data_IF_709584003530
#
_entry.id   IF_709584003530
#
_cell.length_a   1.000
_cell.length_b   1.000
_cell.length_c   1.000
_cell.angle_alpha   90.00
_cell.angle_beta   90.00
_cell.angle_gamma   90.00
#
_symmetry.space_group_name_H-M   'P 1'
#
loop_
_entity.id
_entity.type
_entity.pdbx_description
1 polymer ?
#
# COMPACT_ATOMS: atom_id res chain seq x y z
N UNK A 1 11.05 -5.21 -19.87
CA UNK A 1 11.18 -5.30 -18.72
C UNK A 1 11.05 -3.82 -18.01
N UNK A 2 10.30 -3.05 -19.03
CA UNK A 2 10.27 -1.31 -18.91
C UNK A 2 8.88 -0.87 -18.20
N UNK A 3 8.29 -2.10 -18.23
CA UNK A 3 6.36 -1.42 -17.76
C UNK A 3 6.71 -1.63 -16.21
N UNK A 4 7.81 -2.36 -15.50
CA UNK A 4 7.55 -2.24 -14.01
C UNK A 4 8.25 -1.57 -13.21
N UNK A 5 9.46 -0.63 -13.61
CA UNK A 5 9.63 0.58 -13.08
C UNK A 5 8.81 1.22 -12.66
N UNK A 6 8.07 2.19 -13.41
CA UNK A 6 6.90 2.91 -12.94
C UNK A 6 5.87 2.25 -11.69
N UNK A 7 5.55 1.42 -11.99
CA UNK A 7 5.08 0.38 -10.74
C UNK A 7 5.38 0.47 -9.02
N UNK A 8 6.67 -0.10 -9.07
CA UNK A 8 7.70 -0.29 -8.23
C UNK A 8 7.80 0.98 -7.49
N UNK A 9 7.91 2.07 -8.34
CA UNK A 9 8.29 3.57 -7.43
C UNK A 9 7.02 3.81 -7.11
N UNK A 10 5.72 3.80 -7.78
CA UNK A 10 4.68 4.50 -7.22
C UNK A 10 4.09 3.22 -5.35
N UNK A 11 4.57 2.28 -5.77
CA UNK A 11 3.97 1.37 -4.93
C UNK A 11 5.10 1.61 -3.01
N UNK A 12 6.23 1.79 -3.53
CA UNK A 12 7.45 2.65 -2.56
C UNK A 12 6.56 3.69 -2.22
N UNK A 13 6.19 4.67 -3.27
CA UNK A 13 5.47 6.07 -3.02
C UNK A 13 4.37 5.80 -2.11
N UNK A 14 3.29 4.72 -2.00
CA UNK A 14 2.07 4.14 -1.25
C UNK A 14 2.55 3.51 0.04
N UNK A 15 3.75 3.04 0.26
CA UNK A 15 4.72 2.58 1.69
C UNK A 15 4.98 3.62 2.50
N UNK A 16 5.35 4.68 1.75
CA UNK A 16 5.91 5.95 2.66
C UNK A 16 4.74 6.74 2.94
N UNK A 17 3.62 6.44 2.37
CA UNK A 17 2.60 7.19 2.38
C UNK A 17 1.87 6.94 3.73
N UNK A 18 1.63 5.38 4.05
CA UNK A 18 1.35 4.50 5.10
C UNK A 18 1.78 4.73 6.35
N UNK A 19 3.13 4.38 6.03
CA UNK A 19 4.34 5.14 6.94
C UNK A 19 4.11 6.38 8.01
N UNK A 20 3.78 7.44 6.54
CA UNK A 20 3.76 8.94 7.61
C UNK A 20 2.29 8.86 7.82
N UNK A 21 1.29 8.29 7.50
CA UNK A 21 0.03 8.16 7.94
C UNK A 21 -0.28 7.56 9.26
N UNK A 22 0.61 6.39 9.74
CA UNK A 22 0.73 5.71 10.76
C UNK A 22 1.83 6.66 11.60
N UNK A 23 2.61 7.24 11.10
CA UNK A 23 3.64 7.87 11.98
C UNK A 23 2.37 9.40 12.87
N UNK A 24 2.11 10.41 11.61
CA UNK A 24 1.17 11.33 11.71
C UNK A 24 -0.02 11.05 12.92
N UNK A 25 -0.55 9.94 13.39
CA UNK A 25 -1.32 9.44 14.03
C UNK A 25 -0.56 8.73 15.07
N UNK A 26 0.59 8.94 15.49
CA UNK A 26 1.37 8.57 16.69
C UNK A 26 0.88 6.59 16.63
N UNK A 27 0.47 6.11 15.63
CA UNK A 27 0.52 5.03 15.81
C UNK A 27 2.06 4.01 15.05
N UNK A 28 1.86 3.03 15.82
CA UNK A 28 3.38 2.24 15.67
C UNK A 28 2.63 1.20 14.52
N UNK A 29 4.35 1.48 13.47
CA UNK A 29 4.51 0.96 12.07
C UNK A 29 3.93 -0.74 12.09
N UNK A 30 4.09 -1.08 13.44
CA UNK A 30 3.38 -2.28 13.62
C UNK A 30 2.11 -2.44 13.62
N UNK A 31 1.46 -1.40 13.74
CA UNK A 31 0.07 -1.78 13.72
C UNK A 31 -0.61 -1.65 12.82
N UNK A 32 -2.05 -2.76 12.54
CA UNK A 32 -2.22 -3.20 11.22
C UNK A 32 -3.31 -2.23 10.66
N UNK A 33 -3.47 -1.60 9.23
CA UNK A 33 -4.01 -0.87 8.92
C UNK A 33 -5.45 -1.61 8.11
N UNK A 34 -6.80 -1.78 8.83
CA UNK A 34 -7.97 -2.27 8.27
C UNK A 34 -8.08 -2.84 7.02
N UNK A 35 -8.20 -0.96 5.86
CA UNK A 35 -8.23 -1.30 4.71
C UNK A 35 -6.91 -0.31 3.93
N UNK A 36 -6.74 -0.93 2.61
CA UNK A 36 -5.70 -0.34 1.84
C UNK A 36 -6.27 -0.51 0.43
N UNK A 37 -6.99 0.92 0.07
CA UNK A 37 -7.39 1.13 -1.21
C UNK A 37 -6.50 1.23 -2.02
N UNK A 38 -5.92 0.83 -3.03
CA UNK A 38 -4.68 0.78 -4.05
C UNK A 38 -5.40 1.31 -5.50
N UNK A 39 -5.05 2.56 -5.70
CA UNK A 39 -5.38 3.45 -7.53
C UNK A 39 -4.85 2.09 -8.90
N UNK A 40 -4.58 1.03 -8.34
CA UNK A 40 -4.12 0.29 -9.17
C UNK A 40 -5.24 -0.90 -9.98
N UNK A 41 -4.89 -1.37 -11.10
CA UNK A 41 -5.82 -3.19 -11.31
C UNK A 41 -4.51 -4.03 -10.42
N UNK A 42 -5.68 -5.39 -9.84
CA UNK A 42 -5.37 -6.43 -9.25
C UNK A 42 -4.22 -7.14 -10.36
N UNK A 43 -4.14 -7.46 -11.10
CA UNK A 43 -2.85 -8.22 -12.21
C UNK A 43 -1.96 -7.08 -12.17
N UNK A 44 -2.26 -6.00 -12.11
CA UNK A 44 -0.41 -4.90 -12.17
C UNK A 44 0.34 -5.24 -10.55
N UNK A 45 -0.19 -5.18 -9.60
CA UNK A 45 0.31 -5.54 -8.62
C UNK A 45 0.00 -7.07 -7.90
N UNK A 46 -0.13 -7.83 -9.12
CA UNK A 46 -0.54 -9.29 -8.31
C UNK A 46 0.99 -10.12 -7.76
N UNK A 47 1.90 -9.73 -8.04
CA UNK A 47 3.12 -9.87 -7.93
C UNK A 47 3.58 -9.38 -6.23
N UNK A 48 3.31 -7.90 -6.15
CA UNK A 48 3.85 -7.25 -4.81
C UNK A 48 2.33 -7.43 -4.00
N UNK A 49 1.84 -7.57 -4.13
CA UNK A 49 -0.14 -7.87 -3.09
C UNK A 49 0.66 -8.48 -1.15
N UNK A 50 1.45 -9.72 -1.86
CA UNK A 50 1.92 -9.98 -0.33
C UNK A 50 2.90 -9.50 0.32
N UNK A 51 3.78 -8.54 -0.16
CA UNK A 51 5.01 -8.26 -0.19
C UNK A 51 4.36 -6.59 0.93
N UNK A 52 3.04 -6.35 0.13
CA UNK A 52 2.41 -4.74 -0.02
C UNK A 52 1.28 -5.22 1.69
N UNK A 53 0.97 -6.30 1.90
CA UNK A 53 0.45 -6.61 3.50
C UNK A 53 1.10 -6.76 3.73
N UNK A 54 2.80 -7.58 3.78
CA UNK A 54 3.32 -7.13 5.30
C UNK A 54 4.44 -6.45 5.77
N UNK A 55 4.19 -5.30 4.57
CA UNK A 55 5.30 -3.89 4.77
C UNK A 55 4.10 -3.07 4.94
N UNK A 56 2.72 -2.96 5.25
CA UNK A 56 2.31 -2.34 5.38
C UNK A 56 1.21 -2.76 6.53
N UNK A 57 1.41 -4.06 6.90
CA UNK A 57 0.10 -4.24 7.83
C UNK A 57 -1.05 -4.24 7.62
N UNK A 58 -1.26 -4.68 6.31
CA UNK A 58 -2.80 -4.64 5.89
C UNK A 58 -3.40 -5.61 6.01
N UNK A 59 -5.11 -5.94 6.64
CA UNK A 59 -6.41 -6.89 6.80
C UNK A 59 -7.00 -6.90 5.97
N UNK A 60 -7.00 -5.76 5.30
CA UNK A 60 -7.65 -5.65 3.87
C UNK A 60 -7.12 -4.76 2.69
N UNK A 61 -6.87 -5.04 1.38
CA UNK A 61 -6.38 -4.84 0.31
C UNK A 61 -7.35 -4.20 -0.79
N UNK A 62 -7.91 -3.48 -1.05
CA UNK A 62 -8.94 -2.92 -1.81
C UNK A 62 -8.40 -2.17 -3.12
N UNK A 63 -9.27 -2.22 -4.37
CA UNK A 63 -8.68 -1.29 -5.16
C UNK A 63 -9.64 -0.29 -6.09
N UNK A 64 -9.17 0.67 -5.95
CA UNK A 64 -10.19 1.87 -6.39
C UNK A 64 -9.52 3.09 -7.21
N UNK A 65 -10.36 4.27 -7.25
CA UNK A 65 -9.82 5.18 -8.17
C UNK A 65 -8.42 6.09 -7.24
N UNK A 66 -8.24 5.96 -6.21
CA UNK A 66 -7.52 6.54 -5.41
C UNK A 66 -7.02 5.45 -3.84
N UNK A 67 -5.69 6.16 -3.96
CA UNK A 67 -5.37 5.50 -2.21
C UNK A 67 -5.78 6.04 -1.30
N UNK A 68 -6.27 5.13 -0.52
CA UNK A 68 -6.98 5.18 0.61
C UNK A 68 -6.33 4.51 1.74
N UNK A 69 -6.25 4.75 2.89
CA UNK A 69 -5.39 4.07 3.89
C UNK A 69 -6.35 4.08 5.47
N UNK A 70 -6.98 3.02 5.80
CA UNK A 70 -8.06 2.93 6.71
C UNK A 70 -7.31 2.52 7.68
N UNK A 71 -6.96 3.37 8.93
CA UNK A 71 -6.72 2.49 10.09
C UNK A 71 -7.61 2.44 10.96
#
# INVERSE_FOLDING_TARGET
NEKLEPLGDTLVTIISEVRKTKSGKNLSLKEPVKELILPFKKEDVALFIEDLKAVTKAEKISFGKKLEIML
#
